data_IF_540803693056
#
_entry.id   IF_540803693056
#
_cell.length_a   1.000
_cell.length_b   1.000
_cell.length_c   1.000
_cell.angle_alpha   90.00
_cell.angle_beta   90.00
_cell.angle_gamma   90.00
#
_symmetry.space_group_name_H-M   'P 1'
#
loop_
_entity.id
_entity.type
_entity.pdbx_description
1 polymer ?
#
# COMPACT_ATOMS: atom_id res chain seq x y z
N UNK A 1 6.12 1.07 13.93
CA UNK A 1 5.82 1.08 12.66
C UNK A 1 7.46 1.38 11.78
N UNK A 2 7.32 0.08 11.10
CA UNK A 2 8.57 -0.06 10.34
C UNK A 2 9.43 0.73 9.14
N UNK A 3 10.43 1.25 9.62
CA UNK A 3 10.90 1.79 8.13
C UNK A 3 11.65 1.18 7.08
N UNK A 4 11.71 -0.03 6.89
CA UNK A 4 11.91 -1.13 6.11
C UNK A 4 10.32 -1.54 5.29
N UNK A 5 9.34 -1.58 6.00
CA UNK A 5 8.01 -1.71 5.41
C UNK A 5 7.57 -0.79 4.67
N UNK A 6 7.78 0.91 5.21
CA UNK A 6 7.25 1.86 4.65
C UNK A 6 8.27 1.81 3.01
N UNK A 7 9.50 1.81 3.21
CA UNK A 7 10.31 2.23 2.28
C UNK A 7 10.01 0.74 1.12
N UNK A 8 9.62 -0.51 1.30
CA UNK A 8 9.01 -1.51 0.31
C UNK A 8 7.85 -1.10 -0.46
N UNK A 9 7.26 -0.70 0.59
CA UNK A 9 5.57 -0.09 0.28
C UNK A 9 5.55 1.07 -1.07
N UNK A 10 6.27 1.88 -0.32
CA UNK A 10 6.85 3.36 -1.52
C UNK A 10 7.28 3.03 -2.56
N UNK A 11 8.32 2.20 -2.93
CA UNK A 11 8.56 2.16 -4.23
C UNK A 11 7.71 1.19 -4.77
N UNK A 12 7.24 0.01 -4.17
CA UNK A 12 6.01 -0.90 -4.99
C UNK A 12 4.44 0.67 -5.01
N UNK A 13 4.37 1.55 -4.91
CA UNK A 13 3.06 2.13 -4.89
C UNK A 13 3.61 2.79 -6.14
N UNK A 14 4.72 3.46 -5.95
CA UNK A 14 5.32 4.30 -7.08
C UNK A 14 5.28 3.77 -8.58
N UNK A 15 5.48 2.02 -8.74
CA UNK A 15 5.68 1.52 -9.71
C UNK A 15 4.52 1.34 -10.01
N UNK A 16 3.11 0.43 -9.07
CA UNK A 16 1.82 0.44 -9.54
C UNK A 16 1.17 1.51 -10.01
N UNK A 17 1.13 2.93 -9.30
CA UNK A 17 0.22 4.32 -9.66
C UNK A 17 1.01 4.86 -10.50
N UNK A 18 2.54 4.95 -10.74
CA UNK A 18 3.08 5.53 -11.78
C UNK A 18 3.60 6.84 -11.57
N UNK A 19 3.82 6.78 -9.96
CA UNK A 19 4.37 8.28 -9.33
C UNK A 19 5.31 7.97 -8.88
N UNK A 20 5.94 9.26 -8.56
CA UNK A 20 6.87 9.75 -7.85
C UNK A 20 7.27 8.82 -6.59
N UNK A 21 8.01 7.86 -6.24
CA UNK A 21 8.32 7.81 -4.67
C UNK A 21 7.96 9.62 -3.87
N UNK A 22 8.75 9.85 -4.12
CA UNK A 22 8.38 11.49 -3.72
C UNK A 22 6.93 11.93 -3.25
N UNK A 23 6.32 11.78 -3.84
CA UNK A 23 4.53 11.42 -3.90
C UNK A 23 4.11 10.84 -2.63
N UNK A 24 4.99 9.73 -2.47
CA UNK A 24 4.46 8.60 -1.74
C UNK A 24 4.39 8.83 -0.04
N UNK A 25 4.02 10.13 0.39
CA UNK A 25 4.14 9.87 1.53
C UNK A 25 2.85 9.55 2.83
N UNK A 26 3.39 9.50 4.22
CA UNK A 26 2.78 8.43 5.01
C UNK A 26 1.21 9.29 4.92
N UNK A 27 0.91 10.56 4.82
CA UNK A 27 -0.34 10.95 4.78
C UNK A 27 -1.26 10.82 3.36
N UNK A 28 -0.45 10.47 1.78
CA UNK A 28 -1.13 10.44 1.28
C UNK A 28 -2.07 9.39 0.88
N UNK A 29 -3.45 9.60 0.46
CA UNK A 29 -4.36 9.23 0.13
C UNK A 29 -4.26 8.29 -1.64
N UNK A 30 -4.39 7.09 -1.50
CA UNK A 30 -4.48 6.35 -2.41
C UNK A 30 -4.88 7.04 -3.82
N UNK A 31 -6.10 7.12 -3.59
CA UNK A 31 -7.29 7.85 -4.41
C UNK A 31 -7.42 9.12 -4.68
N UNK A 32 -6.82 10.39 -3.77
CA UNK A 32 -7.12 11.46 -3.52
C UNK A 32 -6.01 12.18 -3.99
N UNK A 33 -4.83 11.54 -3.29
CA UNK A 33 -3.24 12.22 -3.29
C UNK A 33 -2.70 11.54 -4.71
N UNK A 34 -2.79 10.41 -4.95
CA UNK A 34 -2.00 9.19 -6.21
C UNK A 34 -2.96 8.82 -6.90
N UNK A 35 -4.21 9.61 -7.22
CA UNK A 35 -4.62 9.10 -8.46
C UNK A 35 -5.26 7.68 -8.68
N UNK A 36 -5.35 6.77 -7.58
CA UNK A 36 -5.95 5.58 -7.66
C UNK A 36 -7.29 5.23 -7.77
N UNK A 37 -7.75 5.02 -8.74
CA UNK A 37 -9.31 4.20 -9.19
C UNK A 37 -9.22 2.95 -8.71
N UNK A 38 -10.10 2.11 -8.17
CA UNK A 38 -11.02 1.43 -7.95
C UNK A 38 -10.36 0.20 -8.04
N UNK A 39 -9.53 -0.03 -9.58
CA UNK A 39 -8.99 -1.11 -10.33
C UNK A 39 -7.10 -0.81 -9.60
N UNK A 40 -7.04 0.44 -10.27
CA UNK A 40 -5.55 0.43 -9.35
C UNK A 40 -5.28 0.04 -8.35
N UNK A 41 -6.21 0.45 -7.35
CA UNK A 41 -6.49 0.03 -6.15
C UNK A 41 -6.08 -1.82 -5.47
N UNK A 42 -7.24 -2.50 -6.71
CA UNK A 42 -7.10 -3.69 -6.18
C UNK A 42 -6.11 -4.40 -6.46
N UNK A 43 -5.24 -3.92 -7.89
CA UNK A 43 -3.98 -3.98 -8.20
C UNK A 43 -2.81 -3.91 -7.47
N UNK A 44 -3.06 -2.93 -6.88
CA UNK A 44 -1.96 -2.42 -5.91
C UNK A 44 -1.96 -3.66 -4.87
N UNK A 45 -3.51 -3.97 -3.85
CA UNK A 45 -3.64 -4.70 -3.31
C UNK A 45 -2.88 -6.38 -3.55
N UNK A 46 -3.15 -6.80 -4.99
CA UNK A 46 -2.15 -7.64 -5.03
C UNK A 46 -1.17 -7.72 -5.21
N UNK A 47 -0.57 -6.55 -5.67
CA UNK A 47 1.09 -6.13 -5.57
C UNK A 47 1.71 -6.33 -4.00
N UNK A 48 1.17 -5.85 -3.18
CA UNK A 48 1.45 -5.88 -1.93
C UNK A 48 1.48 -7.39 -1.42
N UNK A 49 0.45 -8.53 -1.55
CA UNK A 49 0.45 -9.81 -1.15
C UNK A 49 1.49 -10.10 -1.89
N UNK A 50 2.12 -10.27 -3.32
CA UNK A 50 3.03 -11.14 -3.94
C UNK A 50 4.42 -10.60 -3.10
N UNK A 51 4.57 -8.87 -3.60
CA UNK A 51 5.64 -8.58 -2.59
C UNK A 51 6.25 -8.88 -1.09
N UNK A 52 5.63 -8.78 -0.56
CA UNK A 52 4.90 -8.97 1.30
C UNK A 52 5.20 -10.37 1.31
N UNK A 53 4.64 -11.48 0.51
CA UNK A 53 4.07 -12.96 0.55
C UNK A 53 3.41 -13.28 1.15
N UNK A 54 2.16 -12.51 1.67
CA UNK A 54 0.90 -12.55 2.67
C UNK A 54 0.18 -13.50 2.26
N UNK A 55 -0.78 -13.78 2.45
CA UNK A 55 -2.09 -14.51 2.39
C UNK A 55 -2.92 -13.69 1.92
N UNK A 56 -4.17 -13.47 1.01
CA UNK A 56 -4.92 -12.74 0.42
C UNK A 56 -5.85 -11.76 0.95
N UNK A 57 -5.54 -10.51 1.05
CA UNK A 57 -6.02 -9.72 2.03
C UNK A 57 -7.55 -9.20 1.67
N UNK A 58 -8.53 -9.95 3.14
CA UNK A 58 -9.86 -9.83 2.80
C UNK A 58 -10.22 -8.53 2.32
N UNK A 59 -11.43 -8.74 1.45
CA UNK A 59 -11.57 -7.62 1.01
C UNK A 59 -12.32 -6.27 1.84
N UNK A 60 -12.78 -6.15 3.17
CA UNK A 60 -13.33 -6.01 4.06
C UNK A 60 -12.04 -4.75 4.61
N UNK A 61 -10.61 -5.75 4.79
CA UNK A 61 -9.43 -5.17 5.36
C UNK A 61 -9.32 -4.16 4.00
N UNK A 62 -9.26 -4.50 2.75
CA UNK A 62 -8.74 -3.74 1.73
C UNK A 62 -9.18 -2.45 2.00
N UNK A 63 -10.71 -2.33 2.19
CA UNK A 63 -11.31 -1.46 2.02
C UNK A 63 -11.14 -0.59 3.39
N UNK A 64 -10.26 -0.49 4.29
CA UNK A 64 -9.65 0.08 5.03
C UNK A 64 -8.23 0.76 4.46
N UNK A 65 -7.62 0.09 3.93
CA UNK A 65 -6.08 0.75 3.51
C UNK A 65 -6.86 2.32 2.14
N UNK A 66 -6.53 3.06 2.82
CA UNK A 66 -7.08 4.29 2.26
C UNK A 66 -5.56 5.44 2.09
N UNK A 67 -4.61 5.43 3.30
CA UNK A 67 -3.42 6.10 2.85
C UNK A 67 -2.45 5.19 2.99
N UNK A 68 -1.40 5.79 2.33
CA UNK A 68 0.20 5.31 2.72
C UNK A 68 0.40 4.52 4.17
N UNK A 69 -0.10 4.98 5.00
CA UNK A 69 0.23 4.99 6.24
C UNK A 69 -0.87 3.73 6.61
N UNK A 70 -2.15 3.65 6.20
CA UNK A 70 -2.95 2.24 6.47
C UNK A 70 -2.27 0.87 6.14
N UNK A 71 -1.27 1.20 5.01
CA UNK A 71 -0.72 0.11 3.91
C UNK A 71 -0.12 -0.40 5.31
N UNK A 72 1.03 0.35 5.38
CA UNK A 72 2.25 0.26 6.42
C UNK A 72 1.59 -0.46 7.43
N UNK A 73 0.93 0.09 8.02
CA UNK A 73 0.30 -0.50 9.29
C UNK A 73 -0.12 -1.67 9.40
N UNK A 74 -0.56 -1.81 8.36
CA UNK A 74 -1.68 -3.13 8.06
C UNK A 74 -0.69 -4.33 7.88
N UNK A 75 0.27 -3.95 6.90
CA UNK A 75 1.47 -4.94 6.40
C UNK A 75 2.40 -4.99 7.40
N UNK A 76 2.60 -4.30 8.64
CA UNK A 76 3.54 -4.51 9.73
C UNK A 76 2.99 -5.46 10.62
N UNK A 77 1.16 -4.89 10.70
CA UNK A 77 0.54 -6.03 11.73
C UNK A 77 0.54 -7.54 11.22
N UNK A 78 0.17 -7.60 9.95
CA UNK A 78 0.45 -9.36 9.40
C UNK A 78 2.00 -9.71 9.77
N UNK A 79 2.83 -9.39 9.51
CA UNK A 79 4.44 -9.56 9.18
C UNK A 79 4.54 -9.61 11.12
N UNK A 80 3.87 -8.89 11.58
CA UNK A 80 4.22 -9.40 13.17
C UNK A 80 5.15 -8.77 13.58
N UNK A 81 5.62 -8.20 12.64
CA UNK A 81 6.16 -5.99 13.19
C UNK A 81 5.65 -5.52 14.69
#
# INVERSE_FOLDING_TARGET
>A
MSEATYAKIRKIVAEELNVSEDDVTMTASFQDDLGADSLALVELIMALEEQFELDSIPDEDAEKIKTVKDAVDYIDSRLGA
#
